data_IF_290434998434
#
_entry.id   IF_290434998434
#
_cell.length_a   1.000
_cell.length_b   1.000
_cell.length_c   1.000
_cell.angle_alpha   90.00
_cell.angle_beta   90.00
_cell.angle_gamma   90.00
#
_symmetry.space_group_name_H-M   'P 1'
#
loop_
_entity.id
_entity.type
_entity.pdbx_description
1 polymer ?
#
# COMPACT_ATOMS: atom_id res chain seq x y z
N UNK A 1 -9.38 -55.92 -7.00
CA UNK A 1 -9.60 -55.21 -6.18
C UNK A 1 -8.04 -54.14 -6.36
N UNK A 2 -8.31 -52.88 -6.64
CA UNK A 2 -7.62 -52.03 -7.18
C UNK A 2 -7.39 -51.14 -5.52
N UNK A 3 -6.21 -51.07 -5.07
CA UNK A 3 -6.31 -49.51 -4.02
C UNK A 3 -5.41 -48.91 -4.79
N UNK A 4 -6.53 -47.57 -5.05
CA UNK A 4 -6.28 -46.50 -5.37
C UNK A 4 -5.36 -45.57 -3.97
N UNK A 5 -4.62 -45.38 -3.93
CA UNK A 5 -3.48 -44.53 -3.55
C UNK A 5 -4.32 -43.26 -3.27
N UNK A 6 -5.05 -42.74 -2.40
CA UNK A 6 -5.31 -41.45 -1.74
C UNK A 6 -4.42 -40.63 -2.19
N UNK A 7 -3.89 -39.65 -2.93
CA UNK A 7 -3.33 -38.78 -2.23
C UNK A 7 -3.84 -37.36 -1.50
N UNK A 8 -3.11 -37.28 -0.23
CA UNK A 8 -3.34 -36.52 0.62
C UNK A 8 -3.44 -34.93 0.07
N UNK A 9 -3.88 -34.76 0.23
CA UNK A 9 -4.22 -32.70 -0.52
C UNK A 9 -3.92 -32.69 1.14
N UNK A 10 -2.66 -32.29 1.79
CA UNK A 10 -2.53 -30.90 2.70
C UNK A 10 -1.51 -30.61 2.62
N UNK A 11 -1.45 -29.43 2.69
CA UNK A 11 -0.65 -28.37 3.65
C UNK A 11 0.48 -28.16 2.11
N UNK A 12 0.24 -27.16 1.23
CA UNK A 12 0.64 -26.13 0.65
C UNK A 12 -0.30 -25.13 0.11
N UNK A 13 -1.34 -24.43 1.40
CA UNK A 13 -2.00 -23.33 1.10
C UNK A 13 -1.48 -22.50 0.60
N UNK A 14 -1.59 -21.92 -0.71
CA UNK A 14 -1.15 -20.66 -1.21
C UNK A 14 -1.29 -19.44 -0.06
N UNK A 15 -0.37 -19.09 0.50
CA UNK A 15 -0.19 -17.99 1.36
C UNK A 15 -0.47 -17.03 0.52
N UNK A 16 -1.81 -16.27 0.36
CA UNK A 16 -2.17 -15.06 -0.09
C UNK A 16 -1.33 -14.04 0.38
N UNK A 17 -0.13 -13.49 -0.51
CA UNK A 17 0.63 -12.82 0.01
C UNK A 17 -0.18 -11.06 -0.49
N UNK A 18 0.28 -10.16 0.63
CA UNK A 18 0.67 -8.75 -0.29
C UNK A 18 2.22 -8.42 0.22
N UNK A 19 2.40 -7.96 -0.80
CA UNK A 19 4.22 -7.44 -0.71
C UNK A 19 4.22 -6.31 -1.22
N UNK A 20 4.94 -4.97 -0.26
CA UNK A 20 5.72 -4.12 -0.13
C UNK A 20 7.05 -4.27 -0.67
N UNK A 21 7.85 -4.09 -2.01
CA UNK A 21 8.97 -4.21 -2.37
C UNK A 21 9.63 -3.24 -3.41
N UNK A 22 10.68 -3.33 -2.61
CA UNK A 22 11.64 -1.75 -2.70
C UNK A 22 12.81 -2.62 -3.33
N UNK A 23 13.64 -1.75 -4.48
CA UNK A 23 14.77 -1.86 -5.36
C UNK A 23 15.98 -2.04 -4.49
N UNK A 24 16.68 -3.18 -4.53
CA UNK A 24 17.40 -3.55 -3.94
C UNK A 24 18.97 -2.88 -4.52
N UNK A 25 19.57 -1.59 -3.18
CA UNK A 25 20.70 -0.97 -3.93
C UNK A 25 21.49 -1.02 -2.77
N UNK A 26 21.95 -2.53 -2.08
CA UNK A 26 22.95 -2.88 -1.50
C UNK A 26 22.73 -1.88 0.00
N UNK A 27 23.83 -1.35 0.43
CA UNK A 27 24.02 -0.22 1.83
C UNK A 27 22.82 0.84 1.39
N UNK A 28 22.77 1.27 -0.01
CA UNK A 28 22.11 2.56 -0.16
C UNK A 28 20.60 2.83 0.44
N UNK A 29 20.00 3.25 1.43
CA UNK A 29 19.00 3.64 1.76
C UNK A 29 17.51 4.12 0.32
N UNK A 30 16.73 3.34 0.39
CA UNK A 30 15.65 3.58 -0.54
C UNK A 30 13.87 3.17 -0.07
N UNK A 31 12.97 3.76 -0.81
CA UNK A 31 12.30 3.74 -0.44
C UNK A 31 11.41 2.36 0.16
N UNK A 32 10.94 2.36 1.33
CA UNK A 32 10.19 1.32 1.51
C UNK A 32 9.48 0.86 0.62
N UNK A 33 9.03 0.95 -0.56
CA UNK A 33 8.81 0.58 -1.59
C UNK A 33 8.31 1.12 -2.89
N UNK A 34 8.72 0.54 -3.89
CA UNK A 34 8.32 0.84 -5.41
C UNK A 34 7.08 0.24 -5.79
N UNK A 35 6.69 -0.91 -5.76
CA UNK A 35 5.92 -2.18 -6.06
C UNK A 35 5.16 -2.45 -5.28
N UNK A 36 3.82 -2.71 -4.73
CA UNK A 36 3.37 -3.30 -4.17
C UNK A 36 2.06 -4.33 -4.87
N UNK A 37 2.18 -5.38 -4.52
CA UNK A 37 1.69 -6.77 -4.90
C UNK A 37 0.25 -7.10 -3.98
N UNK A 38 -0.86 -6.99 -4.76
CA UNK A 38 -2.04 -7.14 -3.43
C UNK A 38 -2.49 -8.48 -4.35
N UNK A 39 -3.07 -9.71 -4.03
CA UNK A 39 -3.92 -10.76 -4.15
C UNK A 39 -5.48 -10.19 -4.69
N UNK A 40 -5.78 -10.06 -5.96
CA UNK A 40 -6.83 -9.92 -6.66
C UNK A 40 -7.84 -11.00 -7.40
N UNK A 41 -9.04 -11.29 -7.84
CA UNK A 41 -9.29 -12.01 -8.24
C UNK A 41 -9.53 -11.61 -9.79
N UNK A 42 -8.56 -10.98 -10.37
CA UNK A 42 -8.02 -10.52 -11.89
C UNK A 42 -6.76 -9.22 -11.55
N UNK A 43 -6.36 -9.14 -13.01
CA UNK A 43 -5.26 -7.91 -12.94
C UNK A 43 -6.09 -6.86 -12.97
N UNK A 44 -5.53 -6.21 -12.34
CA UNK A 44 -5.91 -4.85 -11.92
C UNK A 44 -4.59 -3.86 -11.34
N UNK A 45 -4.90 -2.25 -11.31
CA UNK A 45 -4.15 -1.15 -10.55
C UNK A 45 -4.94 -1.24 -9.69
N UNK A 46 -4.26 -1.34 -8.41
CA UNK A 46 -4.44 -0.38 -7.03
C UNK A 46 -4.34 0.66 -7.29
N UNK A 47 -3.53 1.64 -7.55
CA UNK A 47 -3.51 3.02 -7.23
C UNK A 47 -1.63 3.45 -7.81
N UNK A 48 -1.74 4.56 -8.06
CA UNK A 48 -0.28 4.89 -8.72
C UNK A 48 0.14 6.03 -7.53
N UNK A 49 1.11 5.97 -6.94
CA UNK A 49 1.76 7.22 -5.66
C UNK A 49 3.11 8.32 -6.42
N UNK A 50 2.57 9.37 -5.77
CA UNK A 50 3.57 10.29 -6.11
C UNK A 50 3.89 10.94 -4.96
N UNK A 51 5.17 11.03 -4.84
CA UNK A 51 5.88 11.84 -4.04
C UNK A 51 5.93 13.27 -3.84
N UNK A 52 5.63 13.80 -2.67
CA UNK A 52 5.38 15.12 -2.51
C UNK A 52 6.27 15.67 -1.36
N UNK A 53 6.50 17.17 -1.59
CA UNK A 53 8.00 17.49 -0.59
C UNK A 53 8.03 17.75 0.83
N UNK A 54 6.64 17.87 1.20
CA UNK A 54 6.16 17.64 2.91
C UNK A 54 4.75 17.55 3.04
N UNK A 55 4.86 17.44 4.25
CA UNK A 55 3.03 17.53 5.07
C UNK A 55 2.27 18.60 4.62
N UNK A 56 3.09 19.73 4.39
CA UNK A 56 2.45 20.97 3.81
C UNK A 56 1.80 20.60 2.57
N UNK A 57 2.55 20.29 1.81
CA UNK A 57 2.30 19.77 0.38
C UNK A 57 1.27 19.59 0.24
N UNK A 58 0.99 18.25 0.90
CA UNK A 58 -0.02 17.08 1.02
C UNK A 58 -1.23 17.41 1.58
N UNK A 59 -1.98 18.55 2.82
CA UNK A 59 -2.61 19.46 2.98
C UNK A 59 -2.86 20.73 2.08
N UNK A 60 -2.17 20.99 0.97
CA UNK A 60 -2.02 22.14 0.54
C UNK A 60 -2.57 21.60 -1.33
N UNK A 61 -2.16 20.30 -1.82
CA UNK A 61 -2.95 19.86 -2.40
C UNK A 61 -4.70 19.16 -1.99
N UNK A 62 -4.43 18.68 -1.35
CA UNK A 62 -6.02 18.07 -0.58
C UNK A 62 -6.98 19.30 -0.56
N UNK A 63 -6.58 20.46 0.03
CA UNK A 63 -7.65 21.62 -0.23
C UNK A 63 -7.71 22.28 -1.47
N UNK A 64 -6.55 22.01 -2.60
CA UNK A 64 -6.78 22.00 -3.74
C UNK A 64 -7.94 21.41 -4.47
N UNK A 65 -7.49 20.01 -4.09
CA UNK A 65 -8.20 19.70 -5.10
C UNK A 65 -9.73 19.23 -4.49
N UNK A 66 -10.23 19.19 -3.48
CA UNK A 66 -11.24 19.25 -2.63
C UNK A 66 -12.20 21.02 -3.31
N UNK A 67 -11.95 21.78 -3.11
CA UNK A 67 -11.75 23.49 -3.56
C UNK A 67 -12.25 23.44 -5.69
N UNK A 68 -11.87 21.97 -6.36
CA UNK A 68 -11.93 21.62 -7.73
C UNK A 68 -13.12 20.68 -7.54
N UNK A 69 -13.70 20.30 -6.65
CA UNK A 69 -14.82 18.77 -6.69
C UNK A 69 -14.16 17.86 -6.98
N UNK A 70 -12.76 17.65 -6.88
CA UNK A 70 -12.66 16.51 -6.74
C UNK A 70 -13.07 14.89 -6.07
N UNK A 71 -12.85 13.31 -6.42
CA UNK A 71 -13.38 12.62 -5.41
C UNK A 71 -12.26 12.14 -4.36
N UNK A 72 -13.00 11.92 -3.30
CA UNK A 72 -11.95 11.81 -2.18
C UNK A 72 -11.98 10.02 -2.42
N UNK A 73 -10.91 9.16 -2.38
CA UNK A 73 -10.88 7.88 -2.29
C UNK A 73 -10.76 7.27 -0.37
N UNK A 74 -9.57 8.36 0.10
CA UNK A 74 -9.95 7.86 1.26
C UNK A 74 -10.07 9.65 2.32
N UNK A 75 -8.92 9.93 1.98
CA UNK A 75 -8.62 11.54 3.28
C UNK A 75 -6.77 11.10 3.46
N UNK A 76 -6.24 12.17 4.28
CA UNK A 76 -5.58 12.30 4.93
C UNK A 76 -4.84 11.81 6.18
N UNK A 77 -4.03 10.79 6.15
CA UNK A 77 -3.35 9.60 7.17
C UNK A 77 -2.05 9.06 7.06
N UNK A 78 -1.81 8.29 8.18
CA UNK A 78 0.02 8.01 8.23
C UNK A 78 -0.22 6.20 8.73
N UNK A 79 0.36 5.46 7.17
CA UNK A 79 0.50 3.94 7.13
C UNK A 79 1.25 3.60 8.64
N UNK A 80 0.79 2.50 8.96
CA UNK A 80 1.99 1.79 10.37
C UNK A 80 2.58 1.21 9.46
N UNK A 81 2.43 0.55 8.14
CA UNK A 81 3.67 0.09 7.31
C UNK A 81 4.17 1.02 6.17
N UNK A 82 5.32 1.25 6.03
CA UNK A 82 6.22 1.93 5.50
C UNK A 82 6.23 3.27 6.39
N UNK A 83 5.18 3.74 7.34
CA UNK A 83 5.16 5.34 7.93
C UNK A 83 5.08 6.38 6.83
N UNK A 84 4.49 6.01 5.66
CA UNK A 84 4.59 7.07 4.72
C UNK A 84 3.20 8.19 4.91
N UNK A 85 3.18 9.43 5.20
CA UNK A 85 1.63 10.18 4.80
C UNK A 85 1.37 10.08 3.91
N UNK A 86 0.08 10.37 3.96
CA UNK A 86 -0.19 9.84 2.39
C UNK A 86 -1.59 10.69 2.74
N UNK A 87 -2.07 11.28 1.35
CA UNK A 87 -3.63 10.97 1.21
C UNK A 87 -4.24 10.49 -0.29
N UNK A 88 -5.17 10.27 -0.46
CA UNK A 88 -5.71 9.24 -1.62
C UNK A 88 -6.55 9.72 -2.52
N UNK A 89 -7.33 10.02 -4.00
CA UNK A 89 -8.23 10.68 -4.66
C UNK A 89 -8.41 9.59 -5.73
N UNK A 90 -9.35 10.07 -6.35
CA UNK A 90 -10.30 9.10 -7.66
C UNK A 90 -9.68 10.36 -8.77
N UNK A 91 -9.22 10.16 -9.93
CA UNK A 91 -8.34 10.59 -11.09
C UNK A 91 -9.76 10.44 -12.10
N UNK A 92 -9.93 11.47 -13.04
CA UNK A 92 -11.33 11.90 -14.07
C UNK A 92 -11.97 10.58 -14.29
N UNK A 93 -11.02 9.38 -14.68
CA UNK A 93 -10.73 8.26 -15.26
C UNK A 93 -11.38 7.00 -14.29
N UNK A 94 -11.66 7.45 -12.85
CA UNK A 94 -11.50 6.51 -11.52
C UNK A 94 -10.75 5.70 -10.88
N UNK A 95 -9.32 5.73 -11.33
CA UNK A 95 -8.39 5.49 -10.96
C UNK A 95 -7.73 5.90 -9.75
N UNK A 96 -7.10 5.45 -8.39
CA UNK A 96 -6.78 6.13 -7.23
C UNK A 96 -5.70 6.17 -7.18
N UNK A 97 -5.11 7.31 -7.06
CA UNK A 97 -3.99 8.38 -7.30
C UNK A 97 -3.79 8.57 -5.06
N UNK A 98 -1.81 8.63 -5.25
CA UNK A 98 -1.76 8.89 -3.85
C UNK A 98 -0.88 9.81 -3.82
N UNK A 99 -1.10 10.98 -3.16
CA UNK A 99 0.28 11.86 -2.95
C UNK A 99 0.78 11.21 -1.18
N UNK A 100 1.92 11.09 -1.40
CA UNK A 100 2.50 10.71 -0.42
C UNK A 100 4.21 11.51 0.02
N UNK A 101 4.79 11.54 1.57
CA UNK A 101 5.73 11.86 2.15
C UNK A 101 5.90 11.25 3.66
N UNK A 102 7.44 11.25 3.38
CA UNK A 102 8.08 10.99 4.85
C UNK A 102 8.02 9.57 5.10
N UNK A 103 8.09 8.78 4.04
CA UNK A 103 7.91 7.38 4.32
C UNK A 103 9.35 6.75 4.98
N UNK A 104 9.19 5.24 5.61
CA UNK A 104 10.67 4.41 5.78
C UNK A 104 11.58 4.64 4.43
N UNK A 105 12.65 4.62 4.81
CA UNK A 105 13.67 4.15 4.27
C UNK A 105 14.78 2.75 4.92
N UNK A 106 14.73 2.34 3.77
CA UNK A 106 15.14 0.64 4.18
C UNK A 106 16.31 0.30 3.28
N UNK A 107 16.98 -0.41 3.40
CA UNK A 107 18.43 -0.79 3.08
C UNK A 107 18.85 -2.45 3.34
N UNK A 108 19.38 -3.26 2.59
CA UNK A 108 19.91 -4.66 2.96
C UNK A 108 20.44 -5.06 4.17
N UNK A 109 20.49 -4.05 5.17
CA UNK A 109 20.16 -4.61 6.30
C UNK A 109 18.75 -4.16 7.28
N UNK A 110 18.23 -4.24 6.67
CA UNK A 110 16.62 -3.83 7.08
C UNK A 110 16.18 -5.25 6.46
N UNK A 111 15.39 -6.33 7.57
CA UNK A 111 15.00 -7.34 7.65
C UNK A 111 13.34 -7.19 7.05
N UNK A 112 12.82 -8.01 6.59
CA UNK A 112 11.27 -8.41 5.78
C UNK A 112 10.61 -7.98 6.86
N UNK A 113 9.61 -7.01 7.38
CA UNK A 113 8.59 -7.77 8.38
C UNK A 113 7.57 -8.06 7.83
N UNK A 114 6.99 -9.23 8.83
CA UNK A 114 5.48 -9.77 8.49
C UNK A 114 4.82 -9.57 9.88
N UNK A 115 3.37 -9.17 9.34
CA UNK A 115 1.93 -8.62 9.07
C UNK A 115 1.27 -8.95 9.06
N UNK A 116 0.13 -9.31 10.00
CA UNK A 116 -1.44 -10.04 9.83
C UNK A 116 -1.98 -9.26 8.58
N UNK A 117 -2.62 -9.98 7.50
CA UNK A 117 -3.53 -9.07 6.88
C UNK A 117 -4.00 -7.98 7.14
N UNK A 118 -4.64 -7.87 8.10
CA UNK A 118 -5.54 -6.78 9.00
C UNK A 118 -4.62 -5.34 8.78
N UNK A 119 -3.12 -5.73 8.89
CA UNK A 119 -2.73 -4.45 8.96
C UNK A 119 -2.19 -3.42 7.95
N UNK A 120 -2.91 -3.99 6.37
CA UNK A 120 -2.61 -3.36 5.54
C UNK A 120 -3.28 -1.89 5.34
N UNK A 121 -4.19 -1.89 5.73
CA UNK A 121 -5.18 -0.31 5.51
C UNK A 121 -4.90 0.64 7.50
N UNK A 122 -3.69 -0.03 8.10
CA UNK A 122 -4.08 0.53 9.54
C UNK A 122 -2.97 1.99 9.72
N UNK A 123 -3.66 3.02 10.27
CA UNK A 123 -3.27 4.10 10.28
C UNK A 123 -2.60 4.59 11.72
N UNK A 124 -1.53 5.09 11.96
CA UNK A 124 -1.41 6.00 12.85
C UNK A 124 -1.84 6.74 13.38
N UNK A 125 -2.36 7.72 12.52
CA UNK A 125 -3.66 9.07 12.89
C UNK A 125 -3.86 9.31 11.48
N UNK A 126 -5.15 9.98 11.75
CA UNK A 126 -6.00 10.74 10.43
C UNK A 126 -6.82 9.29 10.18
N UNK A 127 -7.34 9.55 8.81
CA UNK A 127 -8.19 8.54 8.49
C UNK A 127 -8.00 7.23 8.69
N UNK A 128 -9.55 6.41 8.98
CA UNK A 128 -9.10 5.01 9.38
C UNK A 128 -9.30 4.02 8.46
N UNK A 129 -9.55 2.49 7.94
CA UNK A 129 -9.84 1.43 6.75
C UNK A 129 -11.81 1.90 6.66
N UNK A 130 -12.20 2.37 7.86
CA UNK A 130 -13.40 2.85 7.64
C UNK A 130 -13.98 3.60 6.78
N UNK A 131 -12.94 4.65 6.42
CA UNK A 131 -12.87 6.25 5.70
C UNK A 131 -12.90 6.18 4.13
N UNK A 132 -12.15 4.70 4.17
CA UNK A 132 -11.83 4.06 2.35
C UNK A 132 -12.60 4.04 1.79
N UNK A 133 -13.03 4.77 0.16
CA UNK A 133 -14.34 4.48 -0.48
C UNK A 133 -13.78 3.33 -1.51
#
# INVERSE_FOLDING_TARGET
>A
MSKKATISTNHILAFLILAFKRVNRGKDFVDHHTLLTAPTGKPELGHIAFEVEDINAIHLGHEHLQSKGYEHSWGVGRHILGAQIFDYWFDPYGNRVEHWTDGDLLNEDSPTGVHPYGARFSTQWGVTESSRR
#
